data_IF_813268081229
#
_entry.id   IF_813268081229
#
_cell.length_a   1.000
_cell.length_b   1.000
_cell.length_c   1.000
_cell.angle_alpha   90.00
_cell.angle_beta   90.00
_cell.angle_gamma   90.00
#
_symmetry.space_group_name_H-M   'P 1'
#
loop_
_entity.id
_entity.type
_entity.pdbx_description
1 polymer ?
#
# COMPACT_ATOMS: atom_id res chain seq x y z
N UNK A 1 7.29 -55.14 34.51
CA UNK A 1 7.76 -54.84 32.87
C UNK A 1 6.71 -54.84 32.42
N UNK A 2 6.40 -54.10 31.72
CA UNK A 2 5.43 -54.28 30.35
C UNK A 2 3.82 -53.56 30.40
N UNK A 3 3.54 -52.05 30.36
CA UNK A 3 2.76 -51.24 29.01
C UNK A 3 3.26 -49.62 29.31
N UNK A 4 4.24 -50.24 27.97
CA UNK A 4 4.64 -48.54 27.48
C UNK A 4 4.80 -48.73 26.09
N UNK A 5 4.08 -49.91 25.05
CA UNK A 5 4.55 -50.09 23.87
C UNK A 5 3.17 -49.85 22.97
N UNK A 6 2.02 -49.18 23.72
CA UNK A 6 0.63 -49.25 22.92
C UNK A 6 0.13 -47.66 23.48
N UNK A 7 0.85 -46.34 23.44
CA UNK A 7 0.56 -45.11 24.12
C UNK A 7 0.83 -44.33 22.77
N UNK A 8 1.93 -44.34 22.25
CA UNK A 8 2.81 -43.43 21.08
C UNK A 8 1.94 -43.84 19.60
N UNK A 9 1.02 -45.25 19.19
CA UNK A 9 0.24 -45.88 18.64
C UNK A 9 -0.90 -45.31 18.58
N UNK A 10 -1.31 -45.43 19.69
CA UNK A 10 -2.64 -44.57 20.07
C UNK A 10 -2.83 -43.27 19.57
N UNK A 11 -1.98 -42.07 20.05
CA UNK A 11 -1.49 -40.78 19.87
C UNK A 11 -1.30 -40.66 18.45
N UNK A 12 -0.72 -41.55 17.65
CA UNK A 12 -0.67 -41.31 16.18
C UNK A 12 -1.68 -42.00 15.54
N UNK A 13 -2.62 -42.44 15.79
CA UNK A 13 -4.30 -42.82 15.50
C UNK A 13 -5.28 -41.63 15.64
N UNK A 14 -4.95 -40.76 16.96
CA UNK A 14 -5.84 -39.74 16.90
C UNK A 14 -5.19 -38.75 16.48
N UNK A 15 -4.03 -38.53 16.03
CA UNK A 15 -3.30 -37.23 15.36
C UNK A 15 -3.67 -37.45 14.04
N UNK A 16 -4.12 -38.87 13.36
CA UNK A 16 -4.39 -39.08 12.09
C UNK A 16 -6.30 -38.26 11.71
N UNK A 17 -6.84 -39.00 13.03
CA UNK A 17 -8.39 -38.82 12.89
C UNK A 17 -8.76 -37.31 12.95
N UNK A 18 -7.84 -36.14 13.60
CA UNK A 18 -8.05 -34.56 13.63
C UNK A 18 -7.85 -34.23 12.31
N UNK A 19 -6.70 -34.60 11.28
CA UNK A 19 -6.05 -34.07 10.08
C UNK A 19 -7.50 -34.61 8.97
N UNK A 20 -8.02 -35.59 9.36
CA UNK A 20 -8.60 -36.41 8.55
C UNK A 20 -10.35 -35.06 8.31
N UNK A 21 -10.49 -34.64 9.91
CA UNK A 21 -11.74 -34.19 10.16
C UNK A 21 -11.61 -32.84 9.73
N UNK A 22 -10.46 -31.58 9.80
CA UNK A 22 -9.68 -30.81 9.05
C UNK A 22 -9.54 -30.76 7.57
N UNK A 23 -9.28 -31.90 7.12
CA UNK A 23 -8.92 -31.54 5.54
C UNK A 23 -10.33 -32.17 4.72
N UNK A 24 -11.82 -32.44 5.71
CA UNK A 24 -12.90 -32.86 4.93
C UNK A 24 -14.11 -31.59 5.31
N UNK A 25 -13.54 -31.14 5.33
CA UNK A 25 -14.57 -29.31 5.39
C UNK A 25 -14.37 -29.13 3.44
N UNK A 26 -15.37 -29.71 2.38
CA UNK A 26 -15.79 -29.05 1.13
C UNK A 26 -15.75 -27.85 1.50
N UNK A 27 -14.72 -27.02 1.39
CA UNK A 27 -15.33 -25.86 0.26
C UNK A 27 -16.04 -25.72 -0.41
N UNK A 28 -17.50 -25.91 -0.39
CA UNK A 28 -18.86 -26.29 -1.21
C UNK A 28 -18.72 -24.49 -1.27
N UNK A 29 -19.17 -24.83 -3.28
CA UNK A 29 -18.48 -23.34 -4.17
C UNK A 29 -19.89 -22.59 -3.43
N UNK A 30 -20.74 -23.13 -2.93
CA UNK A 30 -21.86 -22.22 -1.84
C UNK A 30 -21.49 -21.43 -0.69
N UNK A 31 -20.55 -21.70 0.35
CA UNK A 31 -19.37 -20.92 1.16
C UNK A 31 -18.46 -20.08 -0.01
N UNK A 32 -18.04 -20.14 -0.89
CA UNK A 32 -16.92 -19.29 -1.19
C UNK A 32 -17.96 -17.90 -1.97
N UNK A 33 -19.04 -18.83 -2.48
CA UNK A 33 -20.40 -17.84 -3.19
C UNK A 33 -20.27 -16.79 -1.51
N UNK A 34 -20.64 -17.52 -0.72
CA UNK A 34 -21.24 -16.63 0.64
C UNK A 34 -20.61 -15.34 1.16
N UNK A 35 -19.12 -15.66 1.00
CA UNK A 35 -17.83 -14.92 1.18
C UNK A 35 -17.67 -13.53 0.30
N UNK A 36 -17.82 -13.67 -0.88
CA UNK A 36 -18.26 -12.95 -2.06
C UNK A 36 -19.61 -12.13 -2.13
N UNK A 37 -20.21 -12.60 -1.33
CA UNK A 37 -21.92 -12.03 -1.27
C UNK A 37 -21.90 -11.20 -0.18
N UNK A 38 -20.55 -11.50 0.55
CA UNK A 38 -20.65 -10.33 2.17
C UNK A 38 -19.91 -9.24 2.09
N UNK A 39 -20.17 -8.67 0.87
CA UNK A 39 -19.48 -7.18 0.25
C UNK A 39 -18.36 -6.69 0.70
N UNK A 40 -17.49 -7.52 1.69
CA UNK A 40 -16.24 -7.07 2.51
C UNK A 40 -15.27 -6.66 2.01
N UNK A 41 -15.17 -7.71 0.67
CA UNK A 41 -13.39 -7.11 -0.33
C UNK A 41 -13.94 -5.57 -0.48
N UNK A 42 -15.27 -5.34 -1.30
CA UNK A 42 -15.91 -3.97 -1.98
C UNK A 42 -15.29 -2.76 -1.14
N UNK A 43 -15.96 -3.13 0.09
CA UNK A 43 -15.73 -2.15 1.30
C UNK A 43 -14.26 -1.62 1.86
N UNK A 44 -13.35 -2.48 1.77
CA UNK A 44 -11.62 -2.32 2.09
C UNK A 44 -11.22 -1.96 0.94
N UNK A 45 -11.60 -1.61 -0.37
CA UNK A 45 -11.24 -1.07 -1.51
C UNK A 45 -11.65 0.44 -1.38
N UNK A 46 -13.03 0.41 -1.09
CA UNK A 46 -13.46 1.87 -0.92
C UNK A 46 -12.56 2.91 0.14
N UNK A 47 -12.31 2.44 1.43
CA UNK A 47 -11.75 3.04 2.58
C UNK A 47 -10.34 3.06 2.44
N UNK A 48 -9.56 2.19 1.38
CA UNK A 48 -8.04 2.35 0.58
C UNK A 48 -8.09 2.75 -0.03
N UNK A 49 -9.01 3.69 -1.24
CA UNK A 49 -9.09 4.53 -1.97
C UNK A 49 -9.39 5.96 -1.83
N UNK A 50 -9.91 6.57 -0.73
CA UNK A 50 -10.44 7.62 0.02
C UNK A 50 -9.01 7.76 0.74
N UNK A 51 -8.42 6.72 1.46
CA UNK A 51 -6.93 6.97 2.07
C UNK A 51 -6.00 7.63 0.94
N UNK A 52 -6.06 6.98 0.00
CA UNK A 52 -5.17 7.32 -1.48
C UNK A 52 -5.23 8.86 -1.79
N UNK A 53 -5.97 9.28 -2.15
CA UNK A 53 -6.88 10.33 -2.35
C UNK A 53 -6.24 11.65 -1.76
N UNK A 54 -6.26 11.50 -0.22
CA UNK A 54 -5.95 12.09 0.39
C UNK A 54 -4.06 11.92 0.97
N UNK A 55 -3.48 11.08 0.80
CA UNK A 55 -2.22 11.13 0.46
C UNK A 55 -1.59 11.65 -0.57
N UNK A 56 -2.42 11.03 -2.11
CA UNK A 56 -2.04 11.91 -3.04
C UNK A 56 -1.76 13.75 -3.04
N UNK A 57 -3.05 13.66 -2.37
CA UNK A 57 -3.34 15.46 -1.63
C UNK A 57 -2.02 16.08 -0.85
N UNK A 58 -1.69 15.55 0.29
CA UNK A 58 -0.87 15.64 0.85
C UNK A 58 0.95 15.53 0.13
N UNK A 59 1.01 14.75 -0.71
CA UNK A 59 2.32 14.57 -1.57
C UNK A 59 2.04 15.63 -2.23
N UNK A 60 1.08 16.41 -3.16
CA UNK A 60 0.94 17.60 -3.89
C UNK A 60 1.14 18.86 -2.99
N UNK A 61 0.64 18.95 -1.98
CA UNK A 61 1.21 20.19 -0.95
C UNK A 61 2.68 19.90 -0.69
N UNK A 62 3.39 18.80 0.02
CA UNK A 62 4.64 18.95 0.18
C UNK A 62 5.64 19.38 -0.86
N UNK A 63 5.08 18.51 -2.41
CA UNK A 63 6.21 19.48 -3.30
C UNK A 63 5.74 21.37 -3.63
N UNK A 64 4.66 21.37 -3.36
CA UNK A 64 4.47 22.60 -3.56
C UNK A 64 5.57 23.69 -2.21
N UNK A 65 5.62 23.11 -1.10
CA UNK A 65 6.25 23.24 -0.49
C UNK A 65 7.50 23.28 -0.35
N UNK A 66 8.15 22.33 -1.45
CA UNK A 66 9.19 22.04 -1.67
C UNK A 66 10.23 22.95 -2.99
N UNK A 67 9.04 23.37 -3.55
CA UNK A 67 9.32 24.27 -4.24
C UNK A 67 9.22 25.80 -3.93
N UNK A 68 8.42 26.11 -2.96
CA UNK A 68 8.13 27.48 -2.11
C UNK A 68 9.95 27.33 -1.76
N UNK A 69 10.48 26.45 -0.71
CA UNK A 69 11.51 26.71 -0.17
C UNK A 69 12.95 26.63 -0.70
N UNK A 70 13.01 25.91 -2.06
CA UNK A 70 14.02 26.11 -3.04
C UNK A 70 13.71 27.50 -3.33
N UNK A 71 12.51 28.07 -3.54
CA UNK A 71 12.59 29.68 -4.29
C UNK A 71 13.19 30.08 -3.14
N UNK A 72 12.62 30.36 -2.25
CA UNK A 72 13.00 31.12 -0.78
C UNK A 72 14.32 31.04 -0.67
N UNK A 73 15.09 30.28 -0.74
CA UNK A 73 16.82 29.68 -0.56
C UNK A 73 17.86 30.27 -1.92
N UNK A 74 16.56 30.70 -2.47
CA UNK A 74 17.55 30.99 -4.12
C UNK A 74 17.50 32.32 -3.90
N UNK A 75 16.43 33.22 -3.65
CA UNK A 75 15.81 34.73 -2.99
C UNK A 75 17.21 35.02 -2.06
N UNK A 76 16.96 34.18 -0.83
CA UNK A 76 17.69 34.75 0.29
C UNK A 76 19.61 34.81 -0.09
N UNK A 77 19.92 33.32 -1.21
CA UNK A 77 21.22 33.63 -1.98
C UNK A 77 21.78 34.96 -2.80
N UNK A 78 20.42 34.89 -3.23
CA UNK A 78 20.82 36.31 -4.33
C UNK A 78 20.87 37.75 -3.67
N UNK A 79 20.18 37.74 -2.08
CA UNK A 79 19.88 38.92 -1.40
C UNK A 79 21.74 38.80 -0.65
N UNK A 80 22.32 38.02 -0.69
CA UNK A 80 23.66 37.83 -0.43
C UNK A 80 23.85 37.06 1.28
N UNK A 81 22.55 36.40 1.52
CA UNK A 81 22.29 35.81 3.00
C UNK A 81 23.32 34.62 2.96
N UNK A 82 24.03 35.05 3.85
CA UNK A 82 25.81 34.48 4.48
C UNK A 82 25.29 32.73 4.95
N UNK A 83 24.19 32.79 5.55
CA UNK A 83 23.17 31.85 6.13
C UNK A 83 22.53 30.49 5.18
N UNK A 84 22.78 31.02 4.05
CA UNK A 84 22.42 30.20 2.91
C UNK A 84 23.34 29.86 1.71
N UNK A 85 23.88 28.82 1.96
CA UNK A 85 25.27 28.08 0.72
C UNK A 85 24.82 28.06 -0.56
N UNK A 86 25.53 27.95 -1.82
CA UNK A 86 25.02 27.85 -3.01
C UNK A 86 24.43 26.55 -2.96
N UNK A 87 24.85 25.46 -2.19
CA UNK A 87 24.88 24.15 -2.17
C UNK A 87 23.71 23.76 -1.28
N UNK A 88 22.74 24.68 -0.57
CA UNK A 88 21.68 24.49 -0.30
C UNK A 88 20.64 24.67 -0.86
N UNK A 89 20.77 25.82 -1.82
CA UNK A 89 19.76 25.70 -3.07
C UNK A 89 20.03 25.09 -4.13
N UNK A 90 21.00 24.49 -4.14
CA UNK A 90 21.34 23.55 -5.34
C UNK A 90 20.48 22.11 -5.01
N UNK A 91 20.84 21.86 -4.06
CA UNK A 91 20.06 21.04 -2.82
C UNK A 91 18.71 20.45 -2.83
N UNK A 92 18.29 22.25 -2.62
CA UNK A 92 16.62 22.16 -2.17
C UNK A 92 16.09 22.38 -3.73
N UNK A 93 16.72 22.94 -4.92
CA UNK A 93 15.87 22.65 -6.02
C UNK A 93 15.99 21.00 -6.61
N UNK A 94 17.16 20.42 -6.24
CA UNK A 94 16.92 18.96 -6.84
C UNK A 94 16.07 17.64 -6.24
N UNK A 95 15.78 18.18 -5.07
CA UNK A 95 14.22 17.63 -4.58
C UNK A 95 13.55 18.19 -5.13
N UNK A 96 12.84 19.59 -5.13
CA UNK A 96 11.71 19.92 -5.86
C UNK A 96 11.77 18.90 -6.47
N UNK A 97 12.95 18.77 -7.80
CA UNK A 97 12.53 18.70 -9.15
C UNK A 97 12.34 17.03 -9.40
N UNK A 98 12.67 16.62 -8.29
CA UNK A 98 12.58 14.58 -8.25
C UNK A 98 11.61 14.69 -7.59
N UNK A 99 11.22 15.23 -6.65
CA UNK A 99 9.51 15.19 -6.12
C UNK A 99 8.78 15.71 -6.85
N UNK A 100 8.74 16.38 -7.92
CA UNK A 100 7.77 16.92 -8.81
C UNK A 100 7.82 15.84 -10.30
N UNK A 101 8.98 15.17 -10.21
CA UNK A 101 8.70 14.08 -11.44
C UNK A 101 8.10 12.73 -10.91
N UNK A 102 8.45 12.51 -9.83
CA UNK A 102 7.35 11.87 -8.91
C UNK A 102 6.07 11.75 -8.92
N UNK A 103 5.70 12.91 -8.70
CA UNK A 103 4.16 13.60 -8.73
C UNK A 103 3.69 13.23 -10.09
N UNK A 104 4.45 13.95 -10.95
CA UNK A 104 3.71 13.49 -12.48
C UNK A 104 3.53 12.13 -12.89
N UNK A 105 4.67 11.50 -12.45
CA UNK A 105 4.26 10.17 -12.58
C UNK A 105 2.79 9.20 -11.73
N UNK A 106 2.86 9.51 -10.61
CA UNK A 106 2.07 9.20 -9.79
C UNK A 106 0.58 9.35 -10.32
N UNK A 107 0.24 11.08 -11.00
CA UNK A 107 -0.81 11.33 -11.55
C UNK A 107 -1.13 10.82 -12.53
N UNK A 108 -0.37 10.20 -13.51
CA UNK A 108 -0.47 9.90 -14.99
C UNK A 108 -1.20 8.19 -14.58
N UNK A 109 -0.41 7.87 -13.24
CA UNK A 109 -0.76 6.27 -13.30
C UNK A 109 -2.13 6.58 -12.89
N UNK A 110 -2.78 7.67 -11.95
CA UNK A 110 -4.35 7.68 -11.56
C UNK A 110 -4.99 8.00 -12.52
N UNK A 111 -4.84 8.94 -13.86
CA UNK A 111 -5.02 8.91 -15.11
C UNK A 111 -5.27 7.30 -15.74
N UNK A 112 -4.63 6.93 -15.68
CA UNK A 112 -4.72 5.29 -16.51
C UNK A 112 -5.39 4.41 -15.65
N UNK A 113 -5.04 4.15 -14.42
CA UNK A 113 -6.31 3.33 -13.56
C UNK A 113 -7.95 4.14 -13.97
N UNK A 114 -8.17 4.99 -13.50
CA UNK A 114 -9.96 5.75 -14.01
C UNK A 114 -9.97 5.48 -15.35
N UNK A 115 -9.47 5.16 -16.12
CA UNK A 115 -9.12 4.64 -17.38
C UNK A 115 -9.21 3.60 -17.46
N UNK A 116 -8.73 2.80 -17.14
CA UNK A 116 -9.06 1.12 -16.99
C UNK A 116 -10.14 0.74 -15.92
N UNK A 117 -10.79 1.28 -15.20
CA UNK A 117 -12.14 1.21 -14.57
C UNK A 117 -13.38 1.57 -15.49
N UNK A 118 -13.15 2.28 -16.45
CA UNK A 118 -14.00 2.84 -17.34
C UNK A 118 -14.31 1.67 -18.73
N UNK A 119 -12.98 1.67 -18.57
CA UNK A 119 -12.80 0.36 -20.11
C UNK A 119 -13.33 -1.27 -19.84
N UNK A 120 -13.32 -1.52 -18.55
CA UNK A 120 -13.97 -3.06 -17.64
C UNK A 120 -15.49 -2.78 -18.52
N UNK A 121 -15.46 -3.55 -19.89
CA UNK A 121 -16.99 -4.14 -19.60
C UNK A 121 -17.88 -4.37 -18.41
N UNK A 122 -19.05 -3.58 -17.75
CA UNK A 122 -19.99 -4.24 -16.90
C UNK A 122 -20.33 -5.93 -17.31
#
# INVERSE_FOLDING_TARGET
MRVESNSLMSELQALQGEMRSNMQRPVTVDQALQELSNGQGVQELSQTSNNFGQLFSDALNKVNGQQQEANSLRTRFDLGDRSVGIGDVMIAGQKSSVAFEATVQVRNKLVEAYKEVMSMPV
#
